data_IF_409305813005
#
_entry.id   IF_409305813005
#
_cell.length_a   1.000
_cell.length_b   1.000
_cell.length_c   1.000
_cell.angle_alpha   90.00
_cell.angle_beta   90.00
_cell.angle_gamma   90.00
#
_symmetry.space_group_name_H-M   'P 1'
#
loop_
_entity.id
_entity.type
_entity.pdbx_description
1 polymer ?
#
# COMPACT_ATOMS: atom_id res chain seq x y z
N UNK A 1 -49.65 38.44 -39.09
CA UNK A 1 -48.38 37.28 -38.82
C UNK A 1 -47.80 36.42 -40.32
N UNK A 2 -46.38 36.98 -40.09
CA UNK A 2 -45.52 36.23 -41.57
C UNK A 2 -45.01 35.12 -41.37
N UNK A 3 -46.07 34.49 -42.17
CA UNK A 3 -45.42 32.54 -42.43
C UNK A 3 -43.98 32.63 -42.49
N UNK A 4 -42.84 32.43 -42.04
CA UNK A 4 -41.77 32.28 -42.47
C UNK A 4 -41.64 30.90 -43.30
N UNK A 5 -41.44 30.40 -44.59
CA UNK A 5 -41.40 29.49 -44.75
C UNK A 5 -39.94 29.11 -44.58
N UNK A 6 -40.18 27.57 -45.23
CA UNK A 6 -38.26 26.77 -44.72
C UNK A 6 -37.39 27.35 -45.37
N UNK A 7 -37.31 27.70 -46.69
CA UNK A 7 -36.33 27.67 -47.93
C UNK A 7 -35.86 29.48 -46.92
N UNK A 8 -37.03 30.65 -46.22
CA UNK A 8 -36.28 31.38 -45.52
C UNK A 8 -35.89 31.32 -44.11
N UNK A 9 -35.80 30.10 -43.48
CA UNK A 9 -35.07 29.74 -42.38
C UNK A 9 -33.94 29.12 -42.39
N UNK A 10 -33.58 28.27 -43.82
CA UNK A 10 -32.77 27.84 -44.53
C UNK A 10 -31.02 28.95 -44.59
N UNK A 11 -32.05 29.76 -45.46
CA UNK A 11 -31.12 30.99 -45.25
C UNK A 11 -30.45 31.76 -44.78
N UNK A 12 -31.09 31.76 -43.51
CA UNK A 12 -30.75 32.70 -42.44
C UNK A 12 -29.67 31.82 -41.33
N UNK A 13 -28.96 31.01 -42.10
CA UNK A 13 -27.97 30.27 -41.02
C UNK A 13 -28.25 29.69 -39.99
N UNK A 14 -29.43 29.81 -39.40
CA UNK A 14 -30.11 29.44 -38.27
C UNK A 14 -29.89 27.37 -37.96
N UNK A 15 -29.84 27.36 -38.99
CA UNK A 15 -29.55 25.62 -38.92
C UNK A 15 -28.12 24.96 -38.79
N UNK A 16 -27.54 25.95 -39.47
CA UNK A 16 -25.56 25.11 -39.02
C UNK A 16 -26.05 25.57 -37.59
N UNK A 17 -26.18 26.48 -36.94
CA UNK A 17 -26.25 27.17 -35.41
C UNK A 17 -26.66 25.82 -34.54
N UNK A 18 -27.77 25.62 -34.61
CA UNK A 18 -28.78 24.02 -34.07
C UNK A 18 -27.27 22.59 -34.84
N UNK A 19 -27.22 22.63 -36.12
CA UNK A 19 -26.04 21.40 -36.38
C UNK A 19 -25.07 21.57 -35.41
N UNK A 20 -24.29 22.64 -35.06
CA UNK A 20 -23.36 22.96 -34.26
C UNK A 20 -23.35 22.53 -32.89
N UNK A 21 -24.73 23.21 -32.31
CA UNK A 21 -24.92 22.81 -31.25
C UNK A 21 -25.73 21.43 -30.97
N UNK A 22 -26.01 20.91 -31.43
CA UNK A 22 -26.64 19.61 -31.96
C UNK A 22 -24.96 18.66 -31.71
N UNK A 23 -23.70 19.11 -32.31
CA UNK A 23 -22.51 18.04 -32.61
C UNK A 23 -21.38 18.16 -31.14
N UNK A 24 -21.73 19.49 -30.77
CA UNK A 24 -20.67 19.78 -29.49
C UNK A 24 -21.81 19.01 -28.37
N UNK A 25 -23.49 18.86 -28.16
CA UNK A 25 -23.87 18.60 -27.52
C UNK A 25 -23.35 16.62 -27.29
N UNK A 26 -23.43 15.87 -28.57
CA UNK A 26 -23.44 14.88 -29.13
C UNK A 26 -22.13 14.28 -28.41
N UNK A 27 -20.90 15.29 -28.57
CA UNK A 27 -19.73 15.48 -28.40
C UNK A 27 -19.52 15.18 -26.54
N UNK A 28 -20.23 16.16 -26.01
CA UNK A 28 -20.17 16.29 -25.14
C UNK A 28 -20.64 14.97 -24.12
N UNK A 29 -21.57 14.75 -24.69
CA UNK A 29 -22.42 13.27 -23.97
C UNK A 29 -21.32 11.93 -24.19
N UNK A 30 -20.53 11.82 -25.38
CA UNK A 30 -19.66 10.43 -25.65
C UNK A 30 -18.53 10.76 -24.94
N UNK A 31 -18.19 12.28 -24.43
CA UNK A 31 -16.83 12.42 -23.59
C UNK A 31 -17.41 12.02 -22.24
N UNK A 32 -18.55 12.62 -21.49
CA UNK A 32 -19.45 11.97 -20.80
C UNK A 32 -19.22 10.37 -20.41
N UNK A 33 -19.63 10.11 -20.99
CA UNK A 33 -20.27 8.31 -21.38
C UNK A 33 -18.88 7.72 -21.67
N UNK A 34 -17.76 8.27 -22.42
CA UNK A 34 -16.83 7.69 -21.92
C UNK A 34 -15.70 7.81 -20.78
N UNK A 35 -15.96 8.60 -19.86
CA UNK A 35 -15.34 8.97 -18.76
C UNK A 35 -16.09 7.95 -17.74
N UNK A 36 -17.66 8.10 -18.00
CA UNK A 36 -18.47 6.92 -16.89
C UNK A 36 -18.04 5.61 -17.52
N UNK A 37 -17.71 5.35 -18.69
CA UNK A 37 -17.09 3.61 -18.70
C UNK A 37 -16.44 3.69 -18.24
N UNK A 38 -15.24 4.04 -18.51
CA UNK A 38 -13.70 3.99 -17.75
C UNK A 38 -13.68 4.37 -16.12
N UNK A 39 -14.62 5.03 -16.01
CA UNK A 39 -14.68 4.99 -14.19
C UNK A 39 -15.80 3.85 -13.64
N UNK A 40 -16.79 3.31 -14.06
CA UNK A 40 -17.47 1.71 -13.49
C UNK A 40 -16.33 1.03 -14.02
N UNK A 41 -15.86 0.77 -15.10
CA UNK A 41 -14.29 -0.30 -15.02
C UNK A 41 -13.08 -0.15 -14.33
N UNK A 42 -12.93 0.84 -13.85
CA UNK A 42 -11.81 1.43 -13.22
C UNK A 42 -12.21 1.37 -11.31
N UNK A 43 -12.83 1.61 -10.98
CA UNK A 43 -13.64 2.37 -9.32
C UNK A 43 -13.33 0.45 -8.60
N UNK A 44 -13.98 0.03 -9.41
CA UNK A 44 -14.14 -1.50 -8.83
C UNK A 44 -12.24 -2.34 -8.81
N UNK A 45 -12.02 -2.06 -9.05
CA UNK A 45 -10.22 -2.74 -8.61
C UNK A 45 -9.35 -1.84 -7.62
N UNK A 46 -10.36 -0.62 -7.46
CA UNK A 46 -9.94 0.56 -6.05
C UNK A 46 -10.94 0.31 -4.82
N UNK A 47 -11.52 -0.90 -5.24
CA UNK A 47 -12.83 -0.90 -3.98
C UNK A 47 -11.97 -2.17 -3.14
N UNK A 48 -11.96 -2.27 -1.85
CA UNK A 48 -11.81 -3.01 -0.94
C UNK A 48 -12.65 -4.73 -1.23
N UNK A 49 -11.87 -5.78 -1.59
CA UNK A 49 -12.52 -6.67 -1.63
C UNK A 49 -13.45 -7.62 -0.24
N UNK A 50 -14.21 -8.18 -0.17
CA UNK A 50 -13.97 -9.12 1.04
C UNK A 50 -13.34 -10.03 1.46
N UNK A 51 -12.80 -10.15 2.32
CA UNK A 51 -11.91 -11.26 2.70
C UNK A 51 -12.40 -12.81 3.10
N UNK A 52 -12.47 -13.32 2.34
CA UNK A 52 -12.48 -15.07 2.96
C UNK A 52 -12.06 -15.81 3.49
N UNK A 53 -12.23 -16.78 4.62
CA UNK A 53 -11.11 -17.81 5.42
C UNK A 53 -12.18 -19.37 4.80
N UNK A 54 -11.46 -20.23 4.00
CA UNK A 54 -11.17 -21.12 3.45
C UNK A 54 -10.48 -22.01 4.05
N UNK A 55 -11.44 -22.78 5.04
CA UNK A 55 -10.30 -24.62 5.07
C UNK A 55 -9.61 -25.14 3.62
N UNK A 56 -9.09 -25.45 3.81
CA UNK A 56 -7.96 -25.95 2.68
C UNK A 56 -6.70 -26.93 2.49
N UNK A 57 -7.30 -27.98 2.10
CA UNK A 57 -6.78 -29.43 2.27
C UNK A 57 -5.97 -30.18 0.85
N UNK A 58 -5.04 -29.59 1.59
CA UNK A 58 -3.70 -30.68 0.01
C UNK A 58 -3.42 -31.87 0.18
N UNK A 59 -3.53 -32.74 -0.76
CA UNK A 59 -3.42 -34.13 -0.20
C UNK A 59 -1.76 -34.18 0.09
N UNK A 60 -1.78 -35.16 1.07
CA UNK A 60 -1.26 -35.23 2.09
C UNK A 60 -0.50 -33.87 2.99
N UNK A 61 -0.95 -33.18 3.16
CA UNK A 61 -0.81 -32.17 3.71
C UNK A 61 -1.92 -32.30 4.72
N UNK A 62 -1.40 -31.29 6.11
CA UNK A 62 -2.55 -30.26 6.91
C UNK A 62 -3.53 -29.60 6.65
N UNK A 63 -4.68 -29.80 7.02
CA UNK A 63 -5.78 -28.73 6.81
C UNK A 63 -5.31 -27.48 7.34
N UNK A 64 -4.96 -26.61 6.68
CA UNK A 64 -4.86 -24.94 6.98
C UNK A 64 -6.34 -24.05 6.48
N UNK A 65 -6.04 -23.21 7.60
CA UNK A 65 -7.35 -21.99 7.02
C UNK A 65 -6.49 -20.81 6.30
N UNK A 66 -6.93 -20.85 4.99
CA UNK A 66 -6.78 -19.95 4.09
C UNK A 66 -7.49 -18.58 4.29
N UNK A 67 -6.51 -16.99 4.31
CA UNK A 67 -7.72 -16.06 4.66
C UNK A 67 -6.87 -14.72 3.13
N UNK A 68 -8.01 -13.95 2.62
CA UNK A 68 -7.63 -13.46 1.68
C UNK A 68 -8.75 -13.00 0.56
N UNK A 69 -8.31 -12.25 -0.27
CA UNK A 69 -9.32 -11.89 -1.20
C UNK A 69 -9.15 -12.78 -2.47
N UNK A 70 -10.32 -13.02 -3.23
CA UNK A 70 -11.21 -13.58 -4.15
C UNK A 70 -10.30 -12.72 -5.45
N UNK A 71 -8.89 -12.73 -6.67
CA UNK A 71 -9.04 -11.55 -7.41
C UNK A 71 -9.21 -12.25 -9.08
N UNK A 72 -9.49 -13.44 -9.28
CA UNK A 72 -9.09 -14.32 -10.54
C UNK A 72 -10.12 -16.06 -9.88
N UNK A 73 -10.10 -16.11 -11.09
CA UNK A 73 -10.90 -17.53 -11.00
C UNK A 73 -10.59 -18.30 -12.72
N UNK A 74 -9.67 -19.35 -12.63
CA UNK A 74 -9.78 -20.08 -14.14
C UNK A 74 -10.28 -21.41 -14.01
N UNK A 75 -10.54 -22.21 -15.21
CA UNK A 75 -11.45 -23.49 -15.19
C UNK A 75 -10.29 -24.08 -16.34
N UNK A 76 -10.05 -25.17 -15.22
CA UNK A 76 -8.75 -26.09 -15.63
C UNK A 76 -9.00 -27.89 -16.09
N UNK A 77 -8.62 -27.93 -17.38
CA UNK A 77 -9.02 -29.62 -17.50
C UNK A 77 -8.58 -30.39 -16.48
N UNK A 78 -9.10 -31.71 -16.04
CA UNK A 78 -8.45 -32.53 -15.48
C UNK A 78 -7.00 -32.98 -15.74
N UNK A 79 -7.31 -33.36 -17.04
CA UNK A 79 -5.48 -33.25 -17.47
C UNK A 79 -4.14 -32.60 -17.65
N UNK A 80 -4.68 -31.19 -17.09
CA UNK A 80 -3.84 -29.96 -16.67
C UNK A 80 -3.19 -30.66 -15.36
N UNK A 81 -4.70 -30.50 -14.84
CA UNK A 81 -4.36 -30.97 -13.09
C UNK A 81 -3.67 -31.88 -12.92
N UNK A 82 -4.00 -33.11 -13.62
CA UNK A 82 -2.95 -34.41 -13.03
C UNK A 82 -1.84 -34.05 -13.24
N UNK A 83 -1.23 -33.09 -14.31
CA UNK A 83 0.08 -33.04 -14.58
C UNK A 83 0.77 -32.14 -13.58
N UNK A 84 0.48 -31.32 -12.39
CA UNK A 84 0.99 -31.06 -11.75
C UNK A 84 0.48 -31.73 -10.03
N UNK A 85 0.07 -33.19 -10.47
CA UNK A 85 -0.53 -34.06 -9.41
C UNK A 85 -1.48 -33.81 -8.34
N UNK A 86 -2.47 -32.98 -9.33
CA UNK A 86 -4.01 -32.75 -9.14
C UNK A 86 -5.07 -33.97 -9.31
N UNK A 87 -5.40 -34.57 -8.43
CA UNK A 87 -6.49 -36.02 -8.99
C UNK A 87 -7.98 -35.65 -8.87
N UNK A 88 -8.59 -35.41 -9.75
CA UNK A 88 -10.65 -34.80 -9.57
C UNK A 88 -11.10 -36.37 -9.45
N UNK A 89 -11.95 -36.23 -8.61
CA UNK A 89 -12.93 -37.25 -8.80
C UNK A 89 -13.69 -37.91 -9.94
N UNK A 90 -13.67 -39.22 -9.92
CA UNK A 90 -13.98 -39.74 -11.31
C UNK A 90 -15.26 -38.79 -11.82
N UNK A 91 -14.92 -38.88 -13.31
CA UNK A 91 -15.99 -38.37 -14.05
C UNK A 91 -16.37 -36.78 -14.48
N UNK A 92 -14.97 -36.19 -13.55
CA UNK A 92 -15.38 -34.68 -13.32
C UNK A 92 -14.16 -34.43 -14.96
N UNK A 93 -14.56 -33.52 -15.52
CA UNK A 93 -13.85 -33.21 -16.49
C UNK A 93 -13.09 -31.77 -16.35
N UNK A 94 -12.94 -31.32 -16.11
CA UNK A 94 -12.62 -29.83 -15.16
C UNK A 94 -12.77 -29.17 -13.78
N UNK A 95 -11.88 -28.45 -12.88
CA UNK A 95 -12.30 -28.05 -12.21
C UNK A 95 -11.59 -26.41 -12.23
N UNK A 96 -12.37 -25.79 -11.13
CA UNK A 96 -11.82 -24.02 -11.00
C UNK A 96 -10.41 -24.01 -9.91
N UNK A 97 -9.76 -22.79 -10.47
CA UNK A 97 -8.91 -22.43 -9.50
C UNK A 97 -9.18 -21.51 -9.61
N UNK A 98 -8.98 -20.90 -7.83
CA UNK A 98 -8.95 -19.35 -8.04
C UNK A 98 -7.43 -18.89 -7.73
N UNK A 99 -7.01 -17.85 -7.89
CA UNK A 99 -6.11 -16.98 -7.52
C UNK A 99 -6.65 -16.11 -6.44
N UNK A 100 -5.95 -16.37 -5.11
CA UNK A 100 -6.32 -15.38 -3.48
C UNK A 100 -5.01 -14.48 -3.80
N UNK A 101 -5.47 -13.20 -3.56
CA UNK A 101 -4.25 -12.72 -2.67
C UNK A 101 -4.58 -13.03 -1.10
N UNK A 102 -2.92 -13.40 -0.79
CA UNK A 102 -3.32 -13.65 0.43
C UNK A 102 -2.12 -12.58 1.35
N UNK A 103 -2.43 -12.17 2.40
CA UNK A 103 -1.57 -11.34 3.21
C UNK A 103 -0.66 -11.99 3.98
N UNK A 104 0.03 -11.47 4.87
CA UNK A 104 1.23 -12.34 5.55
C UNK A 104 2.39 -12.86 5.24
N UNK A 105 2.87 -11.93 3.73
CA UNK A 105 3.92 -12.45 3.08
C UNK A 105 5.56 -12.23 3.87
N UNK A 106 5.30 -12.20 4.93
CA UNK A 106 6.23 -12.82 6.19
C UNK A 106 6.10 -14.73 6.18
N UNK A 107 5.12 -15.17 6.09
CA UNK A 107 4.78 -16.54 6.79
C UNK A 107 4.87 -17.05 4.97
N UNK A 108 3.69 -16.55 4.15
CA UNK A 108 3.94 -17.19 2.93
C UNK A 108 5.12 -16.83 1.72
N UNK A 109 5.69 -15.97 1.85
CA UNK A 109 6.85 -15.29 0.85
C UNK A 109 6.16 -14.76 -0.49
N UNK A 110 5.33 -14.90 -0.67
CA UNK A 110 4.47 -14.64 -1.74
C UNK A 110 3.01 -13.50 -1.48
N UNK A 111 2.63 -12.75 -2.11
CA UNK A 111 1.32 -12.13 -2.18
C UNK A 111 -0.06 -12.45 -2.51
N UNK A 112 0.43 -13.75 -3.76
CA UNK A 112 -0.75 -14.46 -4.14
C UNK A 112 -0.97 -15.92 -4.44
N UNK A 113 -1.34 -16.71 -4.09
CA UNK A 113 -1.78 -18.28 -4.37
C UNK A 113 -2.91 -18.47 -4.83
N UNK A 114 -2.35 -19.40 -6.16
CA UNK A 114 -3.64 -20.03 -6.82
C UNK A 114 -3.95 -21.47 -5.76
N UNK A 115 -5.61 -21.86 -5.53
CA UNK A 115 -5.50 -22.66 -4.90
C UNK A 115 -6.88 -23.54 -6.00
N UNK A 116 -6.54 -24.79 -5.90
CA UNK A 116 -7.67 -25.79 -6.81
C UNK A 116 -9.22 -25.80 -5.76
N UNK A 117 -10.02 -25.62 -6.25
CA UNK A 117 -11.68 -25.84 -5.95
C UNK A 117 -12.14 -27.22 -5.25
N UNK A 118 -11.63 -28.41 -5.69
CA UNK A 118 -11.55 -29.68 -5.15
C UNK A 118 -10.59 -29.79 -3.46
N UNK A 119 -10.01 -28.94 -3.22
CA UNK A 119 -9.51 -28.70 -1.87
C UNK A 119 -9.90 -27.68 -0.87
N UNK A 120 -10.62 -27.39 -1.20
CA UNK A 120 -11.88 -26.18 -0.55
C UNK A 120 -12.77 -26.79 -0.16
N UNK A 121 -12.80 -26.30 1.33
CA UNK A 121 -14.12 -26.60 2.05
C UNK A 121 -14.98 -25.09 1.81
N UNK A 122 -15.63 -25.02 2.76
CA UNK A 122 -17.14 -23.94 2.76
C UNK A 122 -16.15 -22.74 2.93
N UNK A 123 -16.67 -21.87 2.11
CA UNK A 123 -16.09 -20.27 1.81
C UNK A 123 -17.05 -19.77 3.33
N UNK A 124 -16.26 -18.92 4.28
CA UNK A 124 -16.80 -17.65 5.36
C UNK A 124 -16.51 -16.45 5.13
N UNK A 125 -16.85 -15.81 5.16
CA UNK A 125 -16.96 -14.31 5.41
C UNK A 125 -16.87 -13.86 7.22
N UNK A 126 -15.83 -13.91 8.49
CA UNK A 126 -15.74 -13.94 9.02
C UNK A 126 -15.65 -12.00 9.76
N UNK A 127 -16.92 -11.88 10.28
CA UNK A 127 -16.66 -10.34 10.54
C UNK A 127 -15.56 -9.77 11.57
N UNK A 128 -15.02 -10.98 12.22
CA UNK A 128 -13.77 -10.76 13.25
C UNK A 128 -12.77 -10.31 12.72
N UNK A 129 -12.75 -10.47 11.27
CA UNK A 129 -11.49 -11.00 10.50
C UNK A 129 -10.75 -9.42 10.61
N UNK A 130 -9.46 -8.99 10.53
CA UNK A 130 -8.74 -8.07 10.09
C UNK A 130 -7.98 -7.98 9.18
N UNK A 131 -7.92 -6.66 8.91
CA UNK A 131 -6.84 -6.32 7.65
C UNK A 131 -6.57 -5.41 8.03
N UNK A 132 -5.03 -5.44 8.00
CA UNK A 132 -4.33 -4.34 8.35
C UNK A 132 -3.20 -4.51 7.62
N UNK A 133 -2.55 -3.24 7.23
CA UNK A 133 -1.86 -2.48 6.42
C UNK A 133 -0.61 -2.18 7.14
N UNK A 134 0.55 -3.07 6.94
CA UNK A 134 1.99 -2.87 7.61
C UNK A 134 2.44 -2.54 6.91
N UNK A 135 3.97 -1.47 7.39
CA UNK A 135 4.58 -0.67 6.62
C UNK A 135 5.63 -1.40 5.36
N UNK A 136 5.78 -2.58 5.63
CA UNK A 136 6.59 -3.54 5.29
C UNK A 136 5.99 -4.55 5.12
N UNK A 137 5.95 -5.39 4.25
CA UNK A 137 5.28 -6.79 3.89
C UNK A 137 3.85 -6.64 3.61
N UNK A 138 3.68 -5.69 3.50
CA UNK A 138 2.06 -5.86 3.14
C UNK A 138 0.67 -6.02 3.66
N UNK A 139 -0.37 -6.34 3.29
CA UNK A 139 -1.80 -6.60 4.23
C UNK A 139 -1.11 -7.52 5.17
N UNK A 140 -1.84 -7.82 6.45
CA UNK A 140 -1.78 -9.08 7.60
C UNK A 140 -3.33 -8.81 7.49
N UNK A 141 -3.30 -10.03 7.14
CA UNK A 141 -4.95 -10.65 8.08
C UNK A 141 -4.79 -11.71 8.95
N UNK A 142 -5.81 -11.53 10.12
CA UNK A 142 -5.65 -12.11 11.31
C UNK A 142 -7.26 -11.76 12.28
N UNK A 143 -6.92 -12.82 13.19
CA UNK A 143 -8.18 -12.41 14.65
C UNK A 143 -7.11 -11.41 15.46
N UNK A 144 -8.03 -10.47 16.54
CA UNK A 144 -7.44 -9.72 17.22
C UNK A 144 -7.21 -11.01 17.95
N UNK A 145 -6.55 -11.26 18.94
CA UNK A 145 -6.52 -11.84 20.20
C UNK A 145 -6.04 -11.01 21.27
N UNK A 146 -5.50 -10.17 21.56
CA UNK A 146 -4.75 -9.22 22.58
C UNK A 146 -4.33 -7.94 22.21
N UNK A 147 -3.87 -6.84 22.99
CA UNK A 147 -3.53 -5.99 22.70
C UNK A 147 -2.24 -6.02 24.10
N UNK A 148 -0.93 -5.72 23.35
CA UNK A 148 0.21 -6.00 24.43
C UNK A 148 0.94 -4.58 24.69
N UNK A 149 1.80 -4.34 25.87
CA UNK A 149 2.54 -3.62 25.96
C UNK A 149 3.87 -3.89 26.76
N UNK A 150 4.81 -3.87 25.99
CA UNK A 150 6.27 -4.19 26.56
C UNK A 150 6.32 -5.93 26.78
N UNK A 151 4.98 -6.64 25.77
CA UNK A 151 4.99 -7.70 26.54
C UNK A 151 3.44 -8.15 27.40
N UNK A 152 3.20 -7.35 28.15
CA UNK A 152 2.19 -7.75 29.11
C UNK A 152 0.76 -7.53 28.03
N UNK A 153 0.11 -8.26 28.80
CA UNK A 153 -1.16 -8.22 27.39
C UNK A 153 -1.85 -6.75 28.99
N UNK A 154 -2.18 -5.90 27.58
CA UNK A 154 -3.16 -4.86 28.53
C UNK A 154 -4.49 -4.84 28.37
N UNK A 155 -5.23 -5.13 26.86
CA UNK A 155 -6.62 -5.76 26.98
C UNK A 155 -6.35 -7.34 25.62
N UNK A 156 -7.57 -7.77 26.59
CA UNK A 156 -8.41 -8.66 25.00
C UNK A 156 -9.69 -8.85 25.17
N UNK A 157 -10.37 -9.95 24.14
CA UNK A 157 -11.55 -9.79 23.91
C UNK A 157 -12.04 -8.18 22.85
N UNK A 158 -13.23 -8.53 23.15
CA UNK A 158 -13.99 -7.20 22.37
C UNK A 158 -13.10 -5.61 22.64
N UNK A 159 -12.59 -5.45 23.81
CA UNK A 159 -12.34 -4.29 24.05
C UNK A 159 -10.92 -4.32 23.47
N UNK A 160 -10.31 -5.50 23.14
CA UNK A 160 -8.92 -5.41 21.83
C UNK A 160 -8.74 -4.43 20.85
N UNK A 161 -10.05 -4.50 20.18
CA UNK A 161 -10.05 -3.71 19.38
C UNK A 161 -9.79 -1.92 19.32
N UNK A 162 -10.98 -1.90 20.11
CA UNK A 162 -10.78 0.31 20.72
C UNK A 162 -9.49 0.54 20.69
N UNK A 163 -8.93 -0.38 21.84
CA UNK A 163 -7.42 -0.58 22.53
C UNK A 163 -6.26 -0.48 21.09
N UNK A 164 -6.56 -1.01 20.35
CA UNK A 164 -5.24 -1.08 19.28
C UNK A 164 -5.77 -0.07 18.30
N UNK A 165 -6.95 0.40 18.21
CA UNK A 165 -6.67 1.47 17.05
C UNK A 165 -6.56 3.24 17.75
N UNK A 166 -6.22 2.74 19.25
CA UNK A 166 -5.75 4.08 19.69
C UNK A 166 -4.18 3.66 19.74
N UNK A 167 -3.57 2.40 19.58
CA UNK A 167 -1.95 2.56 19.42
C UNK A 167 -1.55 2.56 18.21
N UNK A 168 -2.36 2.62 17.04
CA UNK A 168 -2.14 2.81 15.86
C UNK A 168 -2.41 4.14 15.77
N UNK A 169 -2.80 5.06 16.06
CA UNK A 169 -2.85 6.52 16.21
C UNK A 169 -1.93 6.86 16.68
N UNK A 170 -1.01 6.81 17.98
CA UNK A 170 -0.42 6.86 18.17
C UNK A 170 1.20 6.23 17.48
N UNK A 171 1.48 5.13 16.79
CA UNK A 171 2.19 4.53 16.26
C UNK A 171 2.15 5.30 14.72
N UNK A 172 1.30 5.92 14.36
CA UNK A 172 1.73 6.55 13.30
C UNK A 172 2.09 7.96 12.95
N UNK A 173 1.68 8.09 14.48
CA UNK A 173 2.26 10.08 15.18
C UNK A 173 3.67 9.52 15.72
N UNK A 174 3.92 8.91 16.02
CA UNK A 174 5.53 8.43 16.07
C UNK A 174 6.16 8.09 14.96
N UNK A 175 5.90 7.43 14.21
CA UNK A 175 6.61 7.70 12.75
C UNK A 175 6.80 9.00 11.75
N UNK A 176 5.63 9.37 12.25
CA UNK A 176 5.17 11.18 11.61
C UNK A 176 6.73 11.74 12.08
N UNK A 177 6.65 11.75 12.89
CA UNK A 177 7.87 12.49 13.90
C UNK A 177 9.38 11.79 13.87
N UNK A 178 9.58 10.53 13.75
CA UNK A 178 10.52 10.13 13.06
C UNK A 178 10.95 10.29 11.98
N UNK A 179 9.96 10.95 11.08
CA UNK A 179 10.12 10.65 9.49
C UNK A 179 10.38 12.53 9.40
N UNK A 180 10.19 13.53 9.89
CA UNK A 180 9.84 14.25 10.19
C UNK A 180 11.55 15.16 10.68
N UNK A 181 11.92 14.32 11.73
CA UNK A 181 13.55 14.66 12.26
C UNK A 181 14.32 13.54 11.53
N UNK A 182 14.38 12.85 10.67
CA UNK A 182 15.48 12.32 10.03
C UNK A 182 15.37 12.98 8.56
N UNK A 183 14.44 13.29 8.23
CA UNK A 183 14.01 14.43 7.14
C UNK A 183 14.80 16.29 7.43
N UNK A 184 14.52 16.36 8.43
CA UNK A 184 15.13 17.54 8.50
C UNK A 184 16.17 18.09 9.49
N UNK A 185 16.51 17.50 10.61
CA UNK A 185 17.70 17.34 10.98
C UNK A 185 18.58 16.77 10.67
N UNK A 186 18.71 15.25 10.58
CA UNK A 186 19.76 14.97 9.60
C UNK A 186 20.21 15.64 8.31
N UNK A 187 19.05 16.25 7.60
CA UNK A 187 19.44 16.51 6.59
C UNK A 187 20.60 18.30 6.21
N UNK A 188 19.75 18.99 7.27
CA UNK A 188 20.75 19.86 7.85
C UNK A 188 22.19 19.51 8.15
N UNK A 189 22.39 18.69 9.38
CA UNK A 189 23.65 18.03 9.46
C UNK A 189 24.53 17.40 8.36
N UNK A 190 23.77 16.66 7.30
CA UNK A 190 24.64 16.23 6.05
C UNK A 190 24.60 17.50 5.29
N UNK A 191 24.19 18.31 5.27
CA UNK A 191 24.57 19.59 4.01
C UNK A 191 25.47 20.31 4.82
N UNK A 192 25.43 20.42 6.10
CA UNK A 192 26.56 21.30 6.78
C UNK A 192 28.01 20.56 6.52
N UNK A 193 28.11 18.78 6.90
CA UNK A 193 29.27 18.21 6.62
C UNK A 193 29.76 17.64 5.40
N UNK A 194 29.01 17.80 4.19
CA UNK A 194 29.47 18.33 2.70
C UNK A 194 29.97 20.14 2.68
N UNK A 195 29.52 20.70 3.53
CA UNK A 195 29.87 22.23 3.31
C UNK A 195 31.67 22.25 3.70
N UNK A 196 31.87 21.61 4.87
CA UNK A 196 33.06 21.37 5.63
C UNK A 196 33.83 20.35 4.93
N UNK A 197 33.16 19.92 3.94
CA UNK A 197 34.33 18.72 3.18
C UNK A 197 34.74 19.46 2.23
N UNK A 198 34.05 20.13 1.52
CA UNK A 198 34.21 21.43 0.48
C UNK A 198 35.23 22.23 0.59
N UNK A 199 35.26 23.09 2.13
CA UNK A 199 35.97 23.41 1.97
C UNK A 199 37.38 22.81 2.58
N UNK A 200 37.19 21.81 3.19
CA UNK A 200 38.67 21.56 3.09
C UNK A 200 39.36 20.88 2.12
N UNK A 201 38.47 20.72 1.24
CA UNK A 201 38.99 20.21 0.04
C UNK A 201 39.67 21.44 -0.65
N UNK A 202 39.26 22.65 -0.29
CA UNK A 202 39.58 24.06 -1.41
C UNK A 202 41.00 24.57 -0.39
N UNK A 203 40.72 24.16 0.82
CA UNK A 203 42.03 24.89 1.50
C UNK A 203 43.61 23.68 0.97
N UNK A 204 43.04 22.17 1.30
CA UNK A 204 44.25 21.22 0.34
C UNK A 204 44.72 21.42 -1.22
N UNK A 205 43.75 22.31 -1.83
CA UNK A 205 44.05 22.75 -3.41
C UNK A 205 44.71 23.61 -3.48
N UNK A 206 44.73 24.82 -2.42
CA UNK A 206 45.71 25.88 -2.38
C UNK A 206 46.91 25.91 -1.37
N UNK A 207 47.35 24.56 -1.17
CA UNK A 207 48.10 23.87 -0.46
C UNK A 207 48.65 24.51 0.99
N UNK A 208 47.51 24.86 1.98
CA UNK A 208 47.30 25.17 2.67
C UNK A 208 47.68 24.26 3.77
N UNK A 209 48.72 24.78 4.82
CA UNK A 209 49.36 23.69 5.96
C UNK A 209 47.92 23.42 7.05
N UNK A 210 48.08 22.06 6.75
CA UNK A 210 47.09 21.26 8.08
C UNK A 210 46.85 22.10 9.79
N UNK A 211 48.50 22.34 9.68
CA UNK A 211 48.27 23.15 11.03
C UNK A 211 48.20 24.29 11.31
N UNK A 212 47.22 25.25 10.09
CA UNK A 212 46.89 26.30 10.09
C UNK A 212 45.40 26.29 10.68
N UNK A 213 45.03 28.03 11.08
CA UNK A 213 44.08 28.46 11.78
C UNK A 213 42.57 28.00 10.91
N UNK A 214 42.69 28.00 10.03
CA UNK A 214 41.45 27.16 9.09
C UNK A 214 41.51 26.05 9.17
N UNK A 215 42.28 25.04 9.34
CA UNK A 215 42.08 23.56 9.79
C UNK A 215 41.56 23.27 10.89
N UNK A 216 42.18 24.00 11.53
CA UNK A 216 41.36 24.20 12.94
C UNK A 216 40.53 24.68 13.21
N UNK A 217 39.56 25.64 12.54
CA UNK A 217 38.32 26.17 12.27
C UNK A 217 37.06 25.03 11.92
N UNK A 218 37.68 24.46 11.05
CA UNK A 218 37.30 23.19 10.53
C UNK A 218 36.75 22.10 11.37
N UNK A 219 37.57 22.01 11.89
CA UNK A 219 37.90 20.72 13.16
C UNK A 219 36.79 20.91 13.99
N UNK A 220 37.21 22.32 14.55
CA UNK A 220 35.84 22.78 15.56
C UNK A 220 34.31 22.76 15.20
N UNK A 221 34.09 23.21 13.82
CA UNK A 221 32.77 23.08 12.98
C UNK A 221 32.21 21.70 13.24
N UNK A 222 33.26 20.68 12.62
CA UNK A 222 33.18 19.44 12.55
C UNK A 222 32.20 18.45 13.52
N UNK A 223 33.29 19.10 15.25
CA UNK A 223 32.90 18.57 15.92
C UNK A 223 31.19 19.15 16.79
N UNK A 224 31.21 20.18 16.22
CA UNK A 224 29.74 21.42 16.53
C UNK A 224 28.89 20.20 16.03
N UNK A 225 29.22 19.63 14.35
CA UNK A 225 27.93 19.02 13.77
C UNK A 225 28.00 17.47 14.71
N UNK A 226 28.97 16.80 14.99
CA UNK A 226 28.68 15.57 15.71
C UNK A 226 28.49 15.52 16.58
N UNK A 227 28.19 16.87 17.88
CA UNK A 227 27.54 17.40 19.11
C UNK A 227 25.79 16.94 18.70
N UNK A 228 25.46 17.63 17.28
CA UNK A 228 24.55 17.55 16.99
C UNK A 228 23.85 16.37 16.77
N UNK A 229 24.52 15.91 15.77
CA UNK A 229 24.10 14.57 15.13
C UNK A 229 24.54 13.73 16.64
N UNK A 230 25.19 13.50 17.91
CA UNK A 230 24.38 12.65 18.57
C UNK A 230 23.53 12.92 19.55
N UNK A 231 22.72 14.13 19.43
CA UNK A 231 21.80 14.38 20.08
C UNK A 231 20.68 13.87 19.28
N UNK A 232 20.57 13.90 18.39
CA UNK A 232 19.75 13.59 17.24
C UNK A 232 19.16 12.21 17.01
N UNK A 233 20.51 11.47 17.35
CA UNK A 233 20.25 10.17 17.62
C UNK A 233 19.68 9.55 18.82
N UNK A 234 20.48 10.14 19.84
CA UNK A 234 19.62 10.28 21.18
C UNK A 234 17.95 9.88 21.03
N UNK A 235 17.78 11.40 20.05
CA UNK A 235 16.21 11.39 20.53
C UNK A 235 15.50 10.32 19.63
N UNK A 236 16.14 10.23 18.11
CA UNK A 236 15.66 8.93 17.28
C UNK A 236 15.42 7.68 18.29
N UNK A 237 16.62 7.70 18.90
CA UNK A 237 16.74 6.08 19.22
C UNK A 237 15.53 6.30 20.87
N UNK A 238 15.06 7.39 21.20
CA UNK A 238 14.28 7.39 22.36
C UNK A 238 12.18 7.07 21.82
N UNK A 239 12.24 7.83 20.58
CA UNK A 239 11.12 7.65 19.53
C UNK A 239 11.13 6.11 18.90
N UNK A 240 11.91 5.25 18.82
CA UNK A 240 12.24 4.03 18.32
C UNK A 240 11.57 3.08 19.51
N UNK A 241 12.41 3.06 20.84
CA UNK A 241 12.12 2.64 22.04
C UNK A 241 10.35 2.33 22.14
N UNK A 242 10.13 3.72 22.07
CA UNK A 242 8.55 4.08 22.04
C UNK A 242 7.64 3.51 20.66
N UNK A 243 8.16 3.50 19.86
CA UNK A 243 7.88 2.67 18.69
C UNK A 243 7.30 1.13 18.85
N UNK A 244 8.59 0.72 19.51
CA UNK A 244 8.72 -0.73 19.94
C UNK A 244 7.99 -0.84 21.07
N UNK A 245 7.31 -0.26 21.66
CA UNK A 245 6.07 -0.76 22.74
C UNK A 245 5.35 -1.81 22.57
N UNK A 246 4.60 -1.37 21.52
CA UNK A 246 3.18 -1.82 21.73
C UNK A 246 3.22 -3.16 20.93
N UNK A 247 2.31 -3.92 21.01
CA UNK A 247 2.05 -5.64 20.39
C UNK A 247 0.86 -5.85 20.04
N UNK A 248 0.85 -6.46 19.23
CA UNK A 248 -0.71 -7.12 18.63
C UNK A 248 -0.39 -9.01 18.95
#
# INVERSE_FOLDING_TARGET
MSNKSFSSWMKSGSPWVWLNAGAVSISLVMVVGLLLLIAVRGLSHFWPADIMAIPYTEPGKEVITLVGEAIDSEVVSAKQLSRVGIELPEGQASAERLLIKVGNRDYFGLDFRWINQPWMGEVSYPAELLAIERREWGEFYGYLSSVKQQGEIVVSGDAAFAELQHRLIRSNNLVGDIKSLAKNEMGKINAGLEELRLEKRKLELRSVADTSIQFAELAEAEKLLDVSYKDLQNKLAALYKELNRDQM
#
